data_IF_339123559680
#
_entry.id   IF_339123559680
#
_cell.length_a   1.000
_cell.length_b   1.000
_cell.length_c   1.000
_cell.angle_alpha   90.00
_cell.angle_beta   90.00
_cell.angle_gamma   90.00
#
_symmetry.space_group_name_H-M   'P 1'
#
loop_
_entity.id
_entity.type
_entity.pdbx_description
1 polymer ?
#
# COMPACT_ATOMS: atom_id res chain seq x y z
N UNK A 1 5.01 -27.78 12.99
CA UNK A 1 5.16 -27.83 11.32
C UNK A 1 5.33 -26.51 10.77
N UNK A 2 6.29 -26.31 10.73
CA UNK A 2 6.09 -25.11 9.71
C UNK A 2 6.10 -24.81 8.57
N UNK A 3 4.29 -23.98 7.99
CA UNK A 3 4.23 -24.17 6.94
C UNK A 3 5.54 -22.93 6.16
N UNK A 4 6.38 -23.66 5.60
CA UNK A 4 6.91 -23.21 4.67
C UNK A 4 6.50 -23.17 3.11
N UNK A 5 6.10 -21.86 2.98
CA UNK A 5 5.51 -21.61 1.71
C UNK A 5 6.50 -22.26 0.36
N UNK A 6 6.34 -23.07 -0.54
CA UNK A 6 6.77 -23.14 -1.52
C UNK A 6 7.19 -21.79 -2.51
N UNK A 7 8.07 -21.52 -2.11
CA UNK A 7 8.86 -20.34 -3.52
C UNK A 7 9.55 -18.96 -2.42
N UNK A 8 10.54 -18.66 -2.64
CA UNK A 8 11.25 -18.09 -1.93
C UNK A 8 11.05 -16.51 -2.21
N UNK A 9 9.80 -16.02 -3.08
CA UNK A 9 9.28 -14.87 -3.46
C UNK A 9 8.83 -14.55 -2.16
N UNK A 10 9.19 -13.15 -1.47
CA UNK A 10 8.69 -12.14 -0.36
C UNK A 10 7.08 -11.89 -0.59
N UNK A 11 6.35 -12.06 0.37
CA UNK A 11 5.09 -12.22 0.17
C UNK A 11 4.68 -10.58 -0.66
N UNK A 12 5.10 -9.62 -0.25
CA UNK A 12 4.91 -8.47 -0.84
C UNK A 12 6.12 -7.85 -2.12
N UNK A 13 5.80 -8.76 -3.29
CA UNK A 13 6.40 -8.31 -4.65
C UNK A 13 6.36 -7.18 -5.14
N UNK A 14 6.72 -6.54 -6.29
CA UNK A 14 6.19 -5.05 -7.16
C UNK A 14 7.13 -5.66 -7.94
N UNK A 15 6.13 -5.91 -8.91
CA UNK A 15 6.13 -6.23 -10.47
C UNK A 15 6.28 -5.19 -11.48
N UNK A 16 7.45 -4.68 -11.82
CA UNK A 16 7.35 -3.86 -12.72
C UNK A 16 7.11 -4.75 -14.19
N UNK A 17 6.24 -3.91 -14.80
CA UNK A 17 5.61 -4.52 -16.33
C UNK A 17 6.42 -3.74 -17.21
N UNK A 18 7.57 -3.14 -16.90
CA UNK A 18 7.89 -2.25 -17.80
C UNK A 18 9.72 -1.78 -17.25
N UNK A 19 10.40 -2.83 -17.04
CA UNK A 19 12.00 -2.62 -16.66
C UNK A 19 12.98 -1.99 -16.94
N UNK A 20 12.78 -1.21 -18.62
CA UNK A 20 13.60 -0.21 -18.82
C UNK A 20 13.35 1.30 -18.17
N UNK A 21 12.21 1.61 -17.55
CA UNK A 21 11.32 2.94 -16.53
C UNK A 21 11.46 2.51 -15.31
N UNK A 22 10.99 1.11 -14.53
CA UNK A 22 11.55 1.10 -13.04
C UNK A 22 12.18 -0.80 -13.03
N UNK A 23 12.81 -0.41 -12.26
CA UNK A 23 13.95 -1.48 -11.72
C UNK A 23 13.65 -1.41 -10.87
N UNK A 24 13.03 -2.94 -10.07
CA UNK A 24 13.01 -3.49 -9.20
C UNK A 24 14.12 -4.20 -8.21
N UNK A 25 15.08 -4.03 -7.07
CA UNK A 25 16.41 -4.67 -6.96
C UNK A 25 16.19 -4.80 -5.38
N UNK A 26 17.37 -5.76 -4.47
CA UNK A 26 16.91 -6.05 -3.21
C UNK A 26 15.58 -7.16 -2.82
N UNK A 27 15.55 -7.91 -3.38
CA UNK A 27 14.17 -8.82 -3.50
C UNK A 27 13.12 -8.12 -3.67
N UNK A 28 12.87 -7.23 -4.13
CA UNK A 28 11.28 -6.30 -4.25
C UNK A 28 11.49 -5.18 -3.33
N UNK A 29 12.89 -4.70 -2.35
CA UNK A 29 13.22 -3.52 -1.34
C UNK A 29 13.00 -2.30 -2.00
N UNK A 30 13.65 -2.40 -3.43
CA UNK A 30 14.47 -1.16 -3.78
C UNK A 30 14.01 -1.00 -5.11
N UNK A 31 13.30 0.04 -5.40
CA UNK A 31 13.06 0.92 -6.75
C UNK A 31 13.45 1.85 -7.04
N UNK A 32 14.00 1.64 -8.42
CA UNK A 32 14.89 2.83 -9.13
C UNK A 32 13.81 3.16 -10.31
N UNK A 33 13.09 4.47 -10.21
CA UNK A 33 12.80 5.06 -11.26
C UNK A 33 13.49 5.69 -12.04
N UNK A 34 13.46 5.90 -13.26
CA UNK A 34 14.49 6.01 -14.55
C UNK A 34 14.17 7.13 -15.53
N UNK A 35 12.72 7.40 -15.35
CA UNK A 35 12.30 8.08 -16.42
C UNK A 35 11.53 9.38 -15.65
N UNK A 36 11.21 10.11 -16.63
CA UNK A 36 10.76 11.75 -16.23
C UNK A 36 9.17 11.78 -15.76
N UNK A 37 8.71 10.28 -17.02
CA UNK A 37 7.45 10.81 -17.30
C UNK A 37 6.72 9.98 -16.30
N UNK A 38 5.65 9.69 -15.83
CA UNK A 38 4.27 9.10 -15.24
C UNK A 38 4.73 7.84 -15.07
N UNK A 39 4.94 7.19 -14.16
CA UNK A 39 4.48 5.88 -14.14
C UNK A 39 4.61 5.20 -12.68
N UNK A 40 3.17 4.13 -12.46
CA UNK A 40 3.20 3.42 -11.55
C UNK A 40 3.34 1.51 -11.10
N UNK A 41 3.73 2.02 -10.29
CA UNK A 41 4.16 0.09 -9.64
C UNK A 41 3.10 -0.38 -8.66
N UNK A 42 2.79 -1.70 -8.80
CA UNK A 42 1.91 -2.47 -8.04
C UNK A 42 2.47 -3.59 -7.51
N UNK A 43 1.98 -3.91 -6.29
CA UNK A 43 2.28 -5.36 -5.96
C UNK A 43 1.56 -6.49 -6.53
N UNK A 44 2.35 -7.53 -5.80
CA UNK A 44 1.15 -8.52 -6.63
C UNK A 44 -0.03 -9.10 -5.15
N UNK A 45 0.23 -8.56 -4.38
CA UNK A 45 -0.28 -9.09 -3.00
C UNK A 45 -1.46 -8.28 -2.73
N UNK A 46 -2.62 -8.65 -2.62
CA UNK A 46 -3.84 -8.24 -2.24
C UNK A 46 -3.76 -7.73 -0.68
N UNK A 47 -4.40 -6.84 -0.49
CA UNK A 47 -4.56 -6.31 1.03
C UNK A 47 -6.27 -6.89 1.06
N UNK A 48 -6.50 -7.80 1.73
CA UNK A 48 -8.06 -8.57 2.23
C UNK A 48 -8.55 -7.83 3.14
N UNK A 49 -10.00 -7.59 2.62
CA UNK A 49 -11.58 -7.25 3.35
C UNK A 49 -12.05 -8.80 4.29
N UNK A 50 -12.11 -8.14 5.47
CA UNK A 50 -12.70 -8.67 6.50
C UNK A 50 -14.25 -8.86 5.70
N UNK A 51 -15.02 -9.50 5.54
CA UNK A 51 -16.37 -10.03 5.24
C UNK A 51 -16.68 -10.93 6.39
N UNK A 52 -17.46 -9.55 7.39
CA UNK A 52 -17.81 -10.67 8.52
C UNK A 52 -19.22 -10.82 7.71
N UNK A 53 -19.77 -12.09 7.77
CA UNK A 53 -20.76 -13.30 7.43
C UNK A 53 -21.92 -12.10 7.90
N UNK A 54 -22.41 -11.68 6.73
CA UNK A 54 -23.84 -10.87 6.97
C UNK A 54 -24.69 -11.59 7.20
N UNK A 55 -25.08 -12.64 8.56
CA UNK A 55 -25.95 -13.78 8.18
C UNK A 55 -27.00 -13.36 8.53
N UNK A 56 -27.67 -12.99 6.73
CA UNK A 56 -29.05 -13.14 6.58
C UNK A 56 -29.43 -14.42 6.25
N UNK A 57 -30.16 -14.40 7.97
CA UNK A 57 -31.69 -15.46 7.29
C UNK A 57 -32.23 -15.02 6.07
N UNK A 58 -33.08 -16.16 5.85
CA UNK A 58 -34.10 -16.12 4.45
C UNK A 58 -33.06 -15.50 2.86
N UNK A 59 -32.85 -17.18 2.38
CA UNK A 59 -33.28 -17.46 1.30
C UNK A 59 -32.51 -18.44 0.36
N UNK A 60 -33.30 -19.49 0.28
CA UNK A 60 -32.92 -20.95 -0.47
C UNK A 60 -32.25 -20.63 -1.63
N UNK A 61 -30.99 -21.03 -1.85
CA UNK A 61 -30.96 -21.65 -3.50
C UNK A 61 -30.03 -21.06 -3.98
N UNK A 62 -28.78 -21.33 -4.71
CA UNK A 62 -28.28 -20.92 -5.73
C UNK A 62 -26.50 -21.43 -5.04
N UNK A 63 -25.98 -22.27 -5.37
CA UNK A 63 -24.60 -22.54 -5.49
C UNK A 63 -23.31 -21.69 -5.93
N UNK A 64 -22.35 -21.34 -5.80
CA UNK A 64 -20.70 -21.02 -5.79
C UNK A 64 -20.57 -19.75 -5.43
N UNK A 65 -19.66 -19.59 -4.01
CA UNK A 65 -18.81 -19.12 -3.60
C UNK A 65 -17.70 -19.99 -2.74
N UNK A 66 -17.25 -20.57 -3.20
CA UNK A 66 -15.79 -21.14 -2.67
C UNK A 66 -15.00 -19.99 -2.56
N UNK A 67 -14.80 -19.72 -0.96
CA UNK A 67 -13.38 -18.98 -0.05
C UNK A 67 -13.79 -18.75 0.58
N UNK A 68 -14.53 -19.70 1.59
CA UNK A 68 -14.47 -19.27 3.10
C UNK A 68 -13.56 -20.51 3.53
N UNK A 69 -12.26 -19.20 3.21
CA UNK A 69 -10.84 -20.13 4.23
C UNK A 69 -11.53 -20.14 5.71
N UNK A 70 -11.43 -20.46 6.19
CA UNK A 70 -10.74 -20.80 8.06
C UNK A 70 -10.38 -19.57 8.47
N UNK A 71 -11.07 -18.97 9.60
CA UNK A 71 -10.78 -17.83 10.55
C UNK A 71 -9.22 -17.72 11.05
N UNK A 72 -8.56 -17.52 9.63
CA UNK A 72 -7.02 -16.47 10.07
C UNK A 72 -7.77 -15.21 10.45
N UNK A 73 -7.15 -14.58 11.60
CA UNK A 73 -7.41 -13.60 11.60
C UNK A 73 -6.41 -12.62 11.28
N UNK A 74 -7.60 -12.16 10.16
CA UNK A 74 -7.22 -10.89 9.05
C UNK A 74 -6.43 -9.77 10.15
N UNK A 75 -5.11 -9.49 9.47
CA UNK A 75 -4.87 -8.41 10.35
C UNK A 75 -5.52 -7.33 10.41
N UNK A 76 -5.80 -6.48 11.22
CA UNK A 76 -6.79 -5.76 11.81
C UNK A 76 -6.17 -4.36 10.97
N UNK A 77 -4.84 -4.01 10.49
CA UNK A 77 -4.43 -3.11 9.73
C UNK A 77 -3.64 -3.74 8.82
N UNK A 78 -3.64 -3.27 7.61
CA UNK A 78 -2.21 -3.46 6.64
C UNK A 78 -1.68 -2.03 6.32
N UNK A 79 -0.21 -2.13 6.54
CA UNK A 79 0.81 -1.36 6.52
C UNK A 79 1.63 -1.23 5.57
N UNK A 80 2.39 -0.33 5.25
CA UNK A 80 3.80 -0.67 4.53
C UNK A 80 4.59 0.69 4.27
N UNK A 81 5.57 1.24 4.48
CA UNK A 81 6.53 2.04 4.20
C UNK A 81 7.02 2.31 2.95
N UNK A 82 7.20 3.69 2.28
CA UNK A 82 8.65 3.94 1.53
C UNK A 82 9.21 4.94 2.29
N UNK A 83 10.59 4.67 1.51
CA UNK A 83 11.87 5.81 1.86
C UNK A 83 12.38 6.65 0.88
N UNK A 84 12.38 7.72 0.64
CA UNK A 84 13.00 8.32 -0.37
C UNK A 84 14.60 8.28 -0.36
N UNK A 85 15.31 7.59 -0.95
CA UNK A 85 16.74 7.55 -0.83
C UNK A 85 17.41 8.48 -2.09
N UNK A 86 16.47 8.79 -2.66
CA UNK A 86 16.93 9.72 -3.95
C UNK A 86 16.21 10.14 -4.47
N UNK A 87 16.15 11.75 -4.84
CA UNK A 87 14.87 12.11 -5.70
C UNK A 87 15.30 13.64 -6.20
N UNK A 88 15.52 13.10 -7.87
CA UNK A 88 16.59 14.17 -8.88
C UNK A 88 15.29 15.25 -8.94
N UNK A 89 15.64 16.48 -8.61
CA UNK A 89 14.88 17.41 -9.26
C UNK A 89 13.71 17.49 -8.31
N UNK A 90 13.50 17.51 -6.96
CA UNK A 90 12.13 17.49 -6.08
C UNK A 90 11.23 18.28 -6.69
N UNK A 91 11.53 19.67 -6.90
CA UNK A 91 11.05 20.77 -7.28
C UNK A 91 9.72 20.38 -8.39
N UNK A 92 10.64 19.37 -9.74
CA UNK A 92 9.17 19.00 -10.28
C UNK A 92 8.89 17.81 -10.88
N UNK A 93 9.18 16.95 -9.39
CA UNK A 93 9.06 15.54 -9.21
C UNK A 93 7.53 15.47 -8.15
N UNK A 94 7.07 14.22 -8.94
CA UNK A 94 5.99 13.82 -7.51
C UNK A 94 5.95 12.50 -7.22
N UNK A 95 5.84 11.92 -6.29
CA UNK A 95 6.01 10.76 -5.43
C UNK A 95 4.44 10.56 -4.73
N UNK A 96 3.64 9.62 -5.46
CA UNK A 96 2.56 9.59 -4.54
C UNK A 96 2.79 7.78 -4.12
N UNK A 97 2.31 7.42 -3.05
CA UNK A 97 2.05 6.70 -2.33
C UNK A 97 0.13 6.16 -1.88
N UNK A 98 -0.18 4.91 -1.92
CA UNK A 98 -1.33 4.45 -2.25
C UNK A 98 -1.62 3.01 -2.74
N UNK A 99 -3.25 3.33 -2.42
CA UNK A 99 -3.81 1.62 -2.86
C UNK A 99 -4.51 2.21 -4.01
N UNK A 100 -4.12 0.82 -4.72
CA UNK A 100 -5.48 0.79 -6.19
C UNK A 100 -6.03 -0.54 -6.60
N UNK A 101 -7.08 -0.79 -6.99
CA UNK A 101 -7.51 -2.16 -6.87
C UNK A 101 -6.46 -2.59 -8.49
N UNK A 102 -6.64 -3.74 -9.10
CA UNK A 102 -6.17 -4.46 -10.21
C UNK A 102 -7.61 -4.58 -11.13
N UNK A 103 -7.22 -3.84 -12.46
CA UNK A 103 -5.77 -3.47 -13.09
C UNK A 103 -6.02 -1.78 -13.06
N UNK A 104 -4.86 -1.49 -12.59
CA UNK A 104 -4.56 0.20 -12.52
C UNK A 104 -3.54 0.63 -13.80
N UNK A 105 -4.21 1.74 -14.10
CA UNK A 105 -3.50 1.96 -15.73
C UNK A 105 -1.90 2.36 -14.85
N UNK A 106 -1.02 1.78 -15.87
CA UNK A 106 0.87 2.21 -15.25
C UNK A 106 1.14 3.42 -15.88
N UNK A 107 0.87 4.47 -15.78
CA UNK A 107 1.09 5.74 -16.32
C UNK A 107 0.29 6.18 -15.78
N UNK A 108 -0.07 6.14 -14.10
CA UNK A 108 -1.03 6.80 -13.19
C UNK A 108 -0.38 7.49 -11.99
N UNK A 109 -0.37 8.13 -11.59
CA UNK A 109 0.18 8.19 -9.80
C UNK A 109 -1.85 7.95 -9.27
N UNK A 110 -1.44 6.76 -8.12
CA UNK A 110 -2.39 6.34 -7.38
C UNK A 110 -3.71 7.63 -6.56
N UNK A 111 -4.91 7.41 -6.79
CA UNK A 111 -6.04 8.23 -6.21
C UNK A 111 -6.29 9.20 -7.76
N UNK A 112 -5.80 9.16 -8.81
CA UNK A 112 -6.19 9.72 -10.23
C UNK A 112 -7.44 9.13 -10.97
N UNK A 113 -7.35 7.35 -11.18
CA UNK A 113 -8.60 7.23 -12.04
C UNK A 113 -9.10 6.37 -10.31
N UNK A 114 -10.42 5.10 -11.14
CA UNK A 114 -11.00 4.56 -9.72
C UNK A 114 -10.83 3.68 -9.78
N UNK A 115 -11.04 3.76 -8.28
CA UNK A 115 -10.92 3.03 -7.72
C UNK A 115 -9.22 2.48 -6.86
N UNK A 116 -8.55 3.77 -6.67
CA UNK A 116 -7.40 3.82 -5.94
C UNK A 116 -7.45 5.66 -5.18
N UNK A 117 -6.59 5.27 -4.29
CA UNK A 117 -6.32 6.22 -3.32
C UNK A 117 -4.75 6.54 -2.93
N UNK A 118 -4.76 8.08 -3.16
CA UNK A 118 -2.97 8.48 -2.98
C UNK A 118 -2.64 9.42 -2.07
N UNK A 119 -1.83 9.94 -1.40
CA UNK A 119 -0.85 11.04 -0.99
C UNK A 119 0.14 10.79 -1.80
N UNK A 120 0.33 12.25 -2.37
CA UNK A 120 1.33 13.29 -3.11
C UNK A 120 2.18 13.99 -2.74
N UNK A 121 3.21 14.04 -3.02
CA UNK A 121 4.79 14.23 -2.77
C UNK A 121 4.98 15.95 -2.56
N UNK A 122 4.12 16.22 -4.00
CA UNK A 122 4.76 17.91 -4.45
C UNK A 122 3.57 18.81 -3.91
N UNK A 123 2.14 18.76 -3.48
CA UNK A 123 1.25 19.29 -2.87
C UNK A 123 1.00 19.04 -1.54
N UNK A 124 1.55 17.61 -0.90
CA UNK A 124 0.45 16.96 0.02
C UNK A 124 -0.97 16.84 0.46
N UNK A 125 -1.57 16.80 -0.78
CA UNK A 125 -2.76 16.45 -1.26
C UNK A 125 -3.19 15.04 -0.92
N UNK A 126 -4.16 15.05 -0.67
CA UNK A 126 -5.15 13.45 -0.97
C UNK A 126 -5.91 13.27 -2.38
N UNK A 127 -5.57 12.34 -2.71
CA UNK A 127 -6.72 11.92 -3.96
C UNK A 127 -7.63 10.66 -3.70
N UNK A 128 -8.55 10.48 -4.85
CA UNK A 128 -9.47 9.85 -4.46
C UNK A 128 -10.33 9.74 -5.85
N UNK A 129 -10.08 8.87 -6.77
CA UNK A 129 -10.90 8.15 -7.67
C UNK A 129 -11.15 9.24 -8.57
N UNK A 130 -9.92 10.91 -8.67
CA UNK A 130 -10.30 12.05 -9.09
C UNK A 130 -8.91 12.91 -9.40
N UNK A 131 -8.27 13.60 -10.34
CA UNK A 131 -7.42 14.34 -10.47
C UNK A 131 -7.57 15.32 -9.62
N UNK A 132 -8.31 15.68 -9.20
CA UNK A 132 -8.35 16.93 -8.07
C UNK A 132 -8.20 16.85 -6.60
N UNK A 133 -7.24 16.57 -6.09
CA UNK A 133 -6.99 16.63 -4.57
C UNK A 133 -7.38 17.22 -3.75
N UNK A 134 -7.54 16.94 -2.45
CA UNK A 134 -7.91 17.41 -0.91
C UNK A 134 -6.54 18.15 -0.37
N UNK A 135 -6.47 19.24 0.60
CA UNK A 135 -5.92 19.43 1.68
C UNK A 135 -5.62 17.94 2.58
N UNK A 136 -4.92 17.91 2.92
CA UNK A 136 -4.15 16.78 3.93
C UNK A 136 -3.27 16.54 5.11
N UNK A 137 -1.64 16.80 4.23
CA UNK A 137 -1.06 16.79 4.93
C UNK A 137 0.55 17.48 4.42
N UNK A 138 1.58 17.70 4.95
CA UNK A 138 2.31 18.52 4.49
C UNK A 138 2.77 18.04 3.36
N UNK A 139 3.71 19.02 2.27
CA UNK A 139 4.55 17.93 1.00
C UNK A 139 6.05 17.51 2.01
N UNK A 140 6.20 16.48 0.88
CA UNK A 140 7.34 15.45 0.99
C UNK A 140 8.13 15.19 -0.05
N UNK A 141 9.35 14.24 0.12
CA UNK A 141 9.81 13.97 -1.26
C UNK A 141 11.60 14.08 -1.13
N UNK A 142 11.79 14.76 0.42
CA UNK A 142 13.40 15.16 0.78
C UNK A 142 14.06 13.63 1.20
N UNK A 143 15.08 13.54 0.63
CA UNK A 143 15.67 12.18 0.94
C UNK A 143 15.97 11.94 2.50
N UNK A 144 15.39 10.95 2.58
CA UNK A 144 15.19 10.36 4.19
C UNK A 144 13.85 10.58 4.46
N UNK A 145 13.15 11.29 3.56
CA UNK A 145 11.19 11.32 4.12
C UNK A 145 10.94 9.82 4.36
N UNK A 146 10.17 8.97 5.24
CA UNK A 146 9.49 7.99 5.42
C UNK A 146 8.07 7.94 5.57
N UNK A 147 7.38 7.54 4.03
CA UNK A 147 5.69 7.84 3.81
C UNK A 147 5.66 6.65 4.44
N UNK A 148 4.44 6.09 5.25
CA UNK A 148 3.62 4.85 5.27
C UNK A 148 2.24 5.25 4.90
N UNK A 149 1.60 4.30 4.40
CA UNK A 149 0.46 4.25 3.78
C UNK A 149 -0.26 2.61 4.60
N UNK A 150 -1.49 3.33 5.09
CA UNK A 150 -2.21 2.27 6.08
C UNK A 150 -3.39 2.56 5.78
N UNK A 151 -4.20 0.86 5.95
CA UNK A 151 -5.66 0.52 5.56
C UNK A 151 -6.15 -0.23 6.77
N UNK A 152 -7.33 0.06 7.51
CA UNK A 152 -7.47 -1.22 8.31
C UNK A 152 -9.16 -1.08 7.65
N UNK A 153 -9.33 -2.33 7.21
CA UNK A 153 -10.21 -3.42 6.60
C UNK A 153 -11.95 -3.06 6.88
N UNK A 154 -11.66 -3.29 8.82
CA UNK A 154 -13.10 -3.24 9.24
C UNK A 154 -13.76 -1.93 9.19
N UNK A 155 -13.00 -1.22 8.90
CA UNK A 155 -13.61 0.56 8.91
C UNK A 155 -13.30 1.07 7.45
N UNK A 156 -13.15 0.28 6.96
CA UNK A 156 -12.55 0.89 4.85
C UNK A 156 -11.59 2.20 5.38
N UNK A 157 -10.87 2.50 6.39
CA UNK A 157 -10.16 3.56 6.25
C UNK A 157 -9.06 3.36 6.19
N UNK A 158 -8.44 4.52 5.15
CA UNK A 158 -7.28 4.56 4.50
C UNK A 158 -6.29 6.02 5.12
N UNK A 159 -4.81 5.60 5.99
CA UNK A 159 -4.18 6.61 6.83
C UNK A 159 -2.96 6.79 6.16
N UNK A 160 -2.62 7.71 6.10
CA UNK A 160 -1.09 8.51 6.37
C UNK A 160 -0.12 8.38 7.30
N UNK A 161 1.36 8.02 7.16
CA UNK A 161 2.41 8.68 8.14
C UNK A 161 3.48 9.32 7.47
N UNK A 162 3.86 10.53 7.93
CA UNK A 162 5.20 11.20 7.35
C UNK A 162 6.07 10.99 8.71
N UNK A 163 7.31 10.38 8.66
CA UNK A 163 8.63 10.30 9.72
C UNK A 163 8.08 9.17 10.77
N UNK A 164 7.18 8.34 10.63
CA UNK A 164 6.93 7.68 12.19
C UNK A 164 5.55 8.43 12.48
N UNK A 165 5.27 9.83 12.23
CA UNK A 165 4.08 10.58 12.63
C UNK A 165 2.65 10.22 11.92
N UNK A 166 1.84 9.55 12.18
CA UNK A 166 0.17 9.51 11.85
C UNK A 166 -0.53 10.84 11.28
N UNK A 167 -1.01 11.05 10.44
CA UNK A 167 -1.53 12.13 9.74
C UNK A 167 -2.85 12.42 9.84
N UNK A 168 -3.42 10.99 10.44
CA UNK A 168 -4.82 11.26 10.45
C UNK A 168 -5.67 10.13 9.53
N UNK A 169 -7.01 10.83 9.70
CA UNK A 169 -7.77 9.19 8.64
C UNK A 169 -7.84 10.15 6.99
N UNK A 170 -7.43 9.85 5.96
CA UNK A 170 -7.30 10.38 4.65
C UNK A 170 -8.56 10.06 4.05
N UNK A 171 -9.28 8.87 4.27
CA UNK A 171 -10.41 8.76 3.48
C UNK A 171 -10.53 7.36 4.87
N UNK A 172 -12.54 7.39 4.18
CA UNK A 172 -13.44 6.40 5.44
C UNK A 172 -14.51 5.69 4.34
N UNK A 173 -14.86 4.71 5.06
CA UNK A 173 -15.91 4.06 4.30
C UNK A 173 -15.63 3.30 3.09
N UNK A 174 -14.77 3.44 2.47
CA UNK A 174 -14.21 3.05 1.13
C UNK A 174 -13.80 1.34 1.35
N UNK A 175 -14.29 0.22 0.89
CA UNK A 175 -13.73 -1.02 0.84
C UNK A 175 -13.42 -1.72 -0.91
N UNK A 176 -11.92 -2.12 -0.84
CA UNK A 176 -11.83 -2.92 -1.94
C UNK A 176 -10.75 -3.82 -1.47
N UNK A 177 -10.39 -4.84 -2.63
CA UNK A 177 -9.36 -5.68 -2.42
C UNK A 177 -8.28 -4.45 -3.30
N UNK A 178 -7.77 -4.26 -2.03
CA UNK A 178 -6.48 -3.17 -2.23
C UNK A 178 -5.06 -4.08 -3.07
N UNK A 179 -4.39 -3.14 -3.48
CA UNK A 179 -2.96 -3.85 -3.90
C UNK A 179 -2.30 -2.21 -3.49
N UNK A 180 -0.83 -2.23 -2.64
CA UNK A 180 -0.41 -1.32 -2.48
C UNK A 180 0.61 -0.61 -3.82
N UNK A 181 0.55 0.41 -3.70
CA UNK A 181 0.85 1.27 -5.21
C UNK A 181 1.37 2.62 -4.93
N UNK A 182 2.73 2.27 -5.78
CA UNK A 182 3.41 3.39 -5.97
C UNK A 182 3.59 4.14 -6.86
N UNK A 183 3.65 5.38 -7.30
CA UNK A 183 3.38 6.38 -8.60
C UNK A 183 4.43 7.54 -8.42
N UNK A 184 5.07 7.54 -9.44
CA UNK A 184 6.14 8.64 -9.56
C UNK A 184 6.47 9.58 -11.34
N UNK A 185 6.27 10.84 -10.83
CA UNK A 185 6.66 11.53 -12.08
C UNK A 185 8.15 11.96 -11.88
N UNK A 186 9.08 11.52 -12.56
CA UNK A 186 10.26 12.22 -11.82
C UNK A 186 11.52 11.08 -11.97
N UNK A 187 12.38 11.18 -11.92
CA UNK A 187 13.60 10.09 -11.63
C UNK A 187 14.39 10.05 -9.81
N UNK A 188 13.64 8.87 -9.25
CA UNK A 188 14.13 8.73 -8.18
C UNK A 188 14.04 7.36 -7.77
N UNK A 189 14.68 7.20 -6.29
CA UNK A 189 14.99 5.74 -5.88
C UNK A 189 14.20 6.08 -4.61
N UNK A 190 13.77 4.47 -4.46
CA UNK A 190 12.80 4.52 -3.00
C UNK A 190 13.03 2.84 -2.66
N UNK A 191 12.91 2.83 -1.24
CA UNK A 191 13.46 1.60 -0.15
C UNK A 191 11.96 1.72 0.06
N UNK A 192 11.48 0.07 -0.11
CA UNK A 192 10.02 0.07 0.40
C UNK A 192 10.23 -0.90 1.54
N UNK A 193 9.40 -1.09 2.74
CA UNK A 193 9.44 -2.03 3.78
C UNK A 193 7.91 -2.05 3.97
N UNK A 194 7.61 -3.65 4.09
CA UNK A 194 6.52 -4.03 4.33
C UNK A 194 6.60 -4.76 5.61
N UNK A 195 7.40 -4.77 6.33
CA UNK A 195 7.19 -4.93 7.73
C UNK A 195 7.98 -6.85 8.26
N UNK A 196 9.05 -6.55 7.10
CA UNK A 196 9.68 -7.97 7.44
C UNK A 196 10.75 -8.71 8.54
N UNK A 197 10.37 -7.58 9.77
CA UNK A 197 11.22 -7.92 10.91
C UNK A 197 12.75 -7.22 11.32
N UNK A 198 13.61 -7.89 10.10
CA UNK A 198 15.01 -7.02 9.75
C UNK A 198 14.82 -5.39 9.65
N UNK A 199 13.82 -4.15 9.23
CA UNK A 199 13.61 -3.18 9.24
C UNK A 199 12.27 -2.98 10.02
N UNK A 200 12.23 -2.63 11.42
CA UNK A 200 10.91 -2.05 11.77
C UNK A 200 10.46 -0.86 11.21
N UNK A 201 8.96 -1.09 11.13
CA UNK A 201 8.40 0.56 10.78
C UNK A 201 8.83 1.88 11.36
N UNK A 202 8.77 2.74 11.09
CA UNK A 202 8.94 4.08 11.58
C UNK A 202 7.99 4.53 12.21
N UNK A 203 6.62 4.06 11.89
CA UNK A 203 5.15 4.49 12.62
C UNK A 203 5.64 2.96 13.58
N UNK A 204 5.47 3.33 15.13
CA UNK A 204 5.67 2.69 16.27
C UNK A 204 4.60 1.24 16.87
N UNK A 205 2.66 1.90 15.67
CA UNK A 205 1.96 1.43 16.04
C UNK A 205 1.12 0.06 15.17
N UNK A 206 1.60 0.75 13.61
CA UNK A 206 2.22 -0.98 12.77
C UNK A 206 3.37 -1.65 13.03
N UNK A 207 3.96 -1.46 13.62
CA UNK A 207 4.92 -2.60 13.88
C UNK A 207 4.35 -4.04 14.37
N UNK A 208 3.60 -4.00 15.23
CA UNK A 208 2.61 -4.64 15.43
C UNK A 208 1.86 -6.01 14.09
N UNK A 209 2.16 -5.38 12.49
CA UNK A 209 0.79 -5.77 11.70
C UNK A 209 1.78 -5.84 10.29
N UNK A 210 2.72 -6.11 10.80
CA UNK A 210 3.91 -6.74 9.90
C UNK A 210 3.59 -7.83 9.52
N UNK A 211 3.89 -8.89 8.07
CA UNK A 211 4.14 -9.81 7.85
C UNK A 211 4.92 -11.22 8.45
N UNK A 212 5.72 -10.28 8.99
CA UNK A 212 6.86 -11.64 9.56
C UNK A 212 6.53 -12.14 11.04
N UNK A 213 5.20 -10.94 11.16
CA UNK A 213 4.64 -11.47 12.93
C UNK A 213 3.38 -12.51 12.79
N UNK A 214 3.57 -13.49 14.13
CA UNK A 214 2.57 -14.10 14.11
C UNK A 214 1.08 -13.64 14.81
N UNK A 215 0.03 -13.62 14.03
CA UNK A 215 -1.47 -13.15 14.60
C UNK A 215 -1.22 -13.61 16.20
N UNK A 216 -1.33 -12.65 16.74
CA UNK A 216 -1.62 -12.87 18.39
C UNK A 216 -3.41 -13.27 18.07
N UNK A 217 -3.42 -14.23 18.61
CA UNK A 217 -4.73 -14.46 19.29
C UNK A 217 -5.04 -13.91 20.84
N UNK A 218 -6.50 -12.79 20.26
CA UNK A 218 -6.91 -11.38 20.96
C UNK A 218 -7.24 -12.77 22.27
N UNK A 219 -6.65 -13.01 23.70
CA UNK A 219 -6.94 -13.59 24.87
C UNK A 219 -6.22 -12.64 25.82
N UNK A 220 -6.90 -11.80 26.73
CA UNK A 220 -6.45 -11.42 27.81
C UNK A 220 -8.30 -10.38 28.01
#
# INVERSE_FOLDING_TARGET
ESITSQGDAPMYQFISNHPQLVTVSEKGRVLQFNNKTEISVQTNYPLLIRTDSVENEDASGGNNTMFASETTHLPSMHYFEITVLSNTNSEASAIAIGLATKHYPPFSLPGWYLHSVGYHSDDGQKFYDAVKGSSYGPTWGEVGDTIGCGYYPDRGCVFFTKNGENLGDAFTGIRHIWFPTIGVVGSCKLQVNFGDGERPFRYLEARWFGPARPIQSDNE
#
